data_IF_725969214574
#
_entry.id   IF_725969214574
#
_cell.length_a   1.000
_cell.length_b   1.000
_cell.length_c   1.000
_cell.angle_alpha   90.00
_cell.angle_beta   90.00
_cell.angle_gamma   90.00
#
_symmetry.space_group_name_H-M   'P 1'
#
loop_
_entity.id
_entity.type
_entity.pdbx_description
1 polymer ?
#
# COMPACT_ATOMS: atom_id res chain seq x y z
N UNK A 1 6.70 18.75 -1.48
CA UNK A 1 6.24 17.41 -0.72
C UNK A 1 6.08 16.86 -2.11
N UNK A 2 6.53 15.80 -3.20
CA UNK A 2 5.96 15.18 -4.02
C UNK A 2 4.61 14.34 -4.30
N UNK A 3 3.97 14.20 -4.66
CA UNK A 3 2.72 13.61 -5.21
C UNK A 3 3.00 12.52 -6.40
N UNK A 4 2.85 11.03 -6.52
CA UNK A 4 3.21 10.64 -7.59
C UNK A 4 1.84 9.84 -8.04
N UNK A 5 1.35 10.64 -8.66
CA UNK A 5 -0.06 10.59 -9.53
C UNK A 5 -0.33 9.56 -9.59
N UNK A 6 0.66 8.67 -10.03
CA UNK A 6 0.31 7.10 -10.81
C UNK A 6 0.54 6.03 -9.74
N UNK A 7 0.46 6.33 -8.77
CA UNK A 7 -0.01 5.31 -7.07
C UNK A 7 -1.56 5.94 -6.72
N UNK A 8 -1.71 7.20 -6.91
CA UNK A 8 -2.97 7.41 -6.40
C UNK A 8 -4.61 6.53 -6.98
N UNK A 9 -5.34 6.39 -6.26
CA UNK A 9 -6.33 5.69 -6.92
C UNK A 9 -7.41 6.67 -7.91
N UNK A 10 -7.69 6.15 -8.41
CA UNK A 10 -8.38 7.07 -9.88
C UNK A 10 -9.48 7.73 -8.87
N UNK A 11 -9.81 8.80 -9.18
CA UNK A 11 -11.01 9.92 -8.65
C UNK A 11 -12.43 8.80 -8.64
N UNK A 12 -12.68 8.11 -9.86
CA UNK A 12 -13.99 7.72 -9.84
C UNK A 12 -14.00 6.90 -8.92
N UNK A 13 -12.99 6.09 -8.50
CA UNK A 13 -12.76 4.42 -7.85
C UNK A 13 -12.89 5.00 -6.28
N UNK A 14 -12.37 5.78 -5.96
CA UNK A 14 -12.07 6.95 -5.07
C UNK A 14 -13.42 7.00 -4.24
N UNK A 15 -13.94 7.96 -4.91
CA UNK A 15 -15.40 8.57 -5.02
C UNK A 15 -16.21 7.83 -4.57
N UNK A 16 -16.39 6.34 -5.51
CA UNK A 16 -16.97 5.64 -5.59
C UNK A 16 -17.33 4.72 -4.18
N UNK A 17 -15.79 4.41 -3.69
CA UNK A 17 -15.73 4.05 -2.94
C UNK A 17 -16.24 4.55 -1.24
N UNK A 18 -15.57 6.30 -1.29
CA UNK A 18 -16.03 6.77 -0.35
C UNK A 18 -17.55 7.56 0.01
N UNK A 19 -18.45 7.23 -1.29
CA UNK A 19 -19.65 6.96 -1.54
C UNK A 19 -20.69 5.65 -1.28
N UNK A 20 -19.71 4.32 -0.49
CA UNK A 20 -20.18 3.32 -0.19
C UNK A 20 -20.86 2.78 -1.58
N UNK A 21 -20.56 3.12 -2.41
CA UNK A 21 -21.25 2.10 -3.86
C UNK A 21 -20.53 1.13 -4.07
N UNK A 22 -19.16 1.27 -3.17
CA UNK A 22 -18.36 -0.22 -3.89
C UNK A 22 -18.01 -0.78 -2.47
N UNK A 23 -17.77 -1.93 -2.44
CA UNK A 23 -17.34 -2.64 -1.23
C UNK A 23 -15.88 -2.19 -1.38
N UNK A 24 -14.80 -2.42 0.25
CA UNK A 24 -13.33 -2.66 0.18
C UNK A 24 -12.73 -3.81 -0.83
N UNK A 25 -13.49 -4.34 -0.75
CA UNK A 25 -12.87 -5.97 -1.59
C UNK A 25 -12.91 -5.62 -3.40
N UNK A 26 -14.17 -5.15 -3.25
CA UNK A 26 -14.36 -4.43 -4.55
C UNK A 26 -12.98 -3.42 -5.36
N UNK A 27 -13.08 -2.02 -4.11
CA UNK A 27 -11.73 -1.52 -4.35
C UNK A 27 -10.47 -1.93 -4.63
N UNK A 28 -9.74 -2.94 -3.56
CA UNK A 28 -9.09 -3.67 -3.75
C UNK A 28 -8.84 -4.26 -5.06
N UNK A 29 -9.59 -5.07 -5.39
CA UNK A 29 -9.58 -5.99 -7.13
C UNK A 29 -9.58 -4.43 -8.27
N UNK A 30 -9.83 -3.52 -7.94
CA UNK A 30 -10.06 -2.85 -9.12
C UNK A 30 -9.16 -1.64 -9.08
N UNK A 31 -7.82 -1.66 -7.78
CA UNK A 31 -7.27 -0.84 -8.00
C UNK A 31 -6.11 -1.05 -8.19
N UNK A 32 -5.59 -3.01 -7.67
CA UNK A 32 -4.66 -3.51 -8.05
C UNK A 32 -4.84 -3.99 -9.73
N UNK A 33 -6.06 -4.08 -10.32
CA UNK A 33 -5.73 -4.09 -11.64
C UNK A 33 -5.14 -3.02 -11.99
N UNK A 34 -5.70 -1.68 -11.81
CA UNK A 34 -4.66 -0.46 -11.93
C UNK A 34 -3.28 -0.66 -11.73
N UNK A 35 -2.94 -0.76 -11.18
CA UNK A 35 -1.45 -1.42 -9.97
C UNK A 35 -0.53 -2.24 -11.43
N UNK A 36 -1.43 -3.36 -11.65
CA UNK A 36 -0.44 -4.16 -12.34
C UNK A 36 -0.71 -4.00 -14.16
N UNK A 37 -1.37 -2.87 -14.78
CA UNK A 37 -1.39 -2.35 -15.65
C UNK A 37 0.71 -1.39 -15.58
N UNK A 38 0.68 -0.79 -14.45
CA UNK A 38 1.79 -0.23 -14.35
C UNK A 38 3.32 -1.32 -14.48
N UNK A 39 4.09 -0.79 -14.75
CA UNK A 39 5.33 -1.56 -14.55
C UNK A 39 6.16 -1.02 -13.40
N UNK A 40 6.53 -2.05 -12.71
CA UNK A 40 6.92 -1.85 -10.71
C UNK A 40 8.51 -1.37 -10.69
N UNK A 41 9.17 -1.94 -11.76
CA UNK A 41 10.39 -1.28 -11.75
C UNK A 41 10.57 -0.06 -12.19
N UNK A 42 9.95 -0.02 -13.29
CA UNK A 42 9.92 1.86 -13.81
C UNK A 42 9.60 2.63 -12.48
N UNK A 43 8.38 2.27 -11.98
CA UNK A 43 7.52 2.74 -10.51
C UNK A 43 8.97 3.21 -9.47
N UNK A 44 9.46 2.04 -8.87
CA UNK A 44 10.59 2.38 -8.22
C UNK A 44 11.97 2.97 -8.53
N UNK A 45 12.64 3.04 -9.55
CA UNK A 45 13.46 3.66 -10.28
C UNK A 45 13.08 5.16 -9.77
N UNK A 46 12.13 5.56 -10.96
CA UNK A 46 11.25 7.16 -10.76
C UNK A 46 11.30 7.82 -9.29
N UNK A 47 10.91 6.63 -8.25
CA UNK A 47 10.67 6.76 -6.80
C UNK A 47 12.04 7.09 -5.85
N UNK A 48 13.19 6.28 -6.93
CA UNK A 48 14.57 6.74 -6.05
C UNK A 48 15.50 8.26 -6.61
N UNK A 49 14.41 8.27 -8.12
CA UNK A 49 15.05 9.46 -8.83
C UNK A 49 14.26 10.56 -7.85
N UNK A 50 13.26 10.56 -7.71
CA UNK A 50 12.27 12.02 -7.64
C UNK A 50 13.09 12.50 -5.83
N UNK A 51 13.69 11.30 -4.94
CA UNK A 51 13.69 11.63 -3.94
C UNK A 51 15.66 11.86 -3.67
N UNK A 52 16.35 11.96 -5.27
CA UNK A 52 17.40 12.13 -5.83
C UNK A 52 18.73 10.87 -4.99
N UNK A 53 18.25 9.83 -4.62
CA UNK A 53 19.06 8.38 -4.46
C UNK A 53 18.39 8.48 -2.49
N UNK A 54 18.00 8.74 -2.59
CA UNK A 54 17.83 9.08 -0.67
C UNK A 54 16.51 7.86 -0.93
N UNK A 55 16.44 6.88 0.63
CA UNK A 55 15.63 5.94 0.77
C UNK A 55 13.81 6.81 0.39
N UNK A 56 13.15 6.12 -0.17
CA UNK A 56 11.82 6.90 -0.49
C UNK A 56 10.65 6.93 0.50
N UNK A 57 9.94 7.76 0.99
CA UNK A 57 9.04 7.21 2.16
C UNK A 57 7.18 7.57 1.71
N UNK A 58 6.72 6.41 1.87
CA UNK A 58 5.62 6.62 1.01
C UNK A 58 4.80 6.91 2.37
N UNK A 59 3.71 7.83 1.90
CA UNK A 59 3.20 8.90 3.04
C UNK A 59 1.87 9.15 2.48
N UNK A 60 0.80 8.94 3.35
CA UNK A 60 -0.47 9.09 3.58
C UNK A 60 -1.00 9.63 4.60
N UNK A 61 -2.34 10.28 4.38
CA UNK A 61 -2.80 11.05 5.36
C UNK A 61 -3.92 9.99 6.34
N UNK A 62 -4.10 9.35 5.77
CA UNK A 62 -5.05 7.58 6.80
C UNK A 62 -4.47 7.12 7.68
N UNK A 63 -5.19 7.15 9.02
CA UNK A 63 -4.46 6.80 10.30
C UNK A 63 -3.45 5.28 9.92
N UNK A 64 -2.94 4.93 10.70
CA UNK A 64 -1.66 4.30 10.62
C UNK A 64 -1.61 2.45 10.17
N UNK A 65 -3.44 2.09 10.95
CA UNK A 65 -3.79 0.51 11.06
C UNK A 65 -5.07 0.67 10.52
N UNK A 66 -5.58 2.17 9.71
CA UNK A 66 -6.88 1.50 9.10
C UNK A 66 -6.72 1.24 7.51
N UNK A 67 -7.77 1.15 6.91
CA UNK A 67 -7.77 0.85 5.27
C UNK A 67 -7.14 2.02 4.24
N UNK A 68 -5.92 1.35 3.78
CA UNK A 68 -5.34 2.75 3.02
C UNK A 68 -4.50 1.97 1.59
N UNK A 69 -4.90 2.88 0.70
CA UNK A 69 -4.19 2.82 -0.30
C UNK A 69 -2.57 2.45 -0.35
N UNK A 70 -2.16 3.49 0.22
CA UNK A 70 -0.78 2.95 0.78
C UNK A 70 -0.37 1.66 1.15
N UNK A 71 -0.88 1.00 1.65
CA UNK A 71 -0.84 -0.53 2.41
C UNK A 71 -0.98 -1.69 1.07
N UNK A 72 -1.75 -1.02 -0.21
CA UNK A 72 -2.09 -2.10 -0.61
C UNK A 72 -0.69 -1.88 -2.47
N UNK A 73 -0.45 -0.15 -2.33
CA UNK A 73 0.86 -0.13 -2.83
C UNK A 73 2.05 -1.01 -2.18
N UNK A 74 2.41 -0.62 -1.28
CA UNK A 74 3.16 -1.30 -0.71
C UNK A 74 3.50 -2.51 -1.00
N UNK A 75 2.41 -3.43 -0.15
CA UNK A 75 2.72 -5.12 -0.76
C UNK A 75 2.62 -5.25 -2.27
N UNK A 76 2.06 -4.40 -3.12
CA UNK A 76 2.23 -4.33 -4.74
C UNK A 76 3.79 -4.48 -5.28
N UNK A 77 4.40 -3.54 -4.38
CA UNK A 77 6.09 -3.23 -4.97
C UNK A 77 6.50 -4.10 -4.30
N UNK A 78 6.41 -4.79 -2.83
CA UNK A 78 7.06 -6.08 -1.94
C UNK A 78 6.75 -6.90 -2.70
N UNK A 79 5.89 -7.47 -3.63
CA UNK A 79 5.85 -8.83 -4.34
C UNK A 79 6.40 -8.66 -5.46
N UNK A 80 5.75 -7.71 -6.38
CA UNK A 80 6.57 -7.29 -7.95
C UNK A 80 8.02 -7.15 -7.86
N UNK A 81 8.54 -6.84 -7.03
CA UNK A 81 10.14 -6.40 -6.83
C UNK A 81 10.62 -7.06 -5.86
N UNK A 82 10.35 -7.55 -4.95
CA UNK A 82 10.89 -8.75 -4.01
C UNK A 82 11.54 -8.21 -2.88
N UNK A 83 11.31 -6.84 -2.97
CA UNK A 83 11.81 -5.81 -1.94
C UNK A 83 10.64 -5.62 -0.55
N UNK A 84 11.35 -5.27 0.73
CA UNK A 84 10.90 -5.36 2.13
C UNK A 84 10.81 -3.87 2.21
N UNK A 85 9.27 -3.37 2.78
CA UNK A 85 8.83 -1.93 2.99
C UNK A 85 8.30 -2.13 4.10
N UNK A 86 9.28 -1.66 4.98
CA UNK A 86 9.07 -1.69 6.31
C UNK A 86 7.87 -0.38 6.75
N UNK A 87 7.27 -0.53 7.78
CA UNK A 87 6.29 0.52 8.68
C UNK A 87 7.21 1.09 9.05
N UNK A 88 7.38 2.87 9.29
CA UNK A 88 8.22 3.58 10.28
C UNK A 88 7.53 3.14 12.11
N UNK A 89 8.49 3.11 12.73
CA UNK A 89 8.16 2.27 13.87
C UNK A 89 6.94 1.31 14.11
N UNK A 90 6.73 0.39 13.36
CA UNK A 90 5.90 -0.81 13.85
C UNK A 90 6.41 -2.01 13.22
N UNK A 91 7.06 -2.48 13.98
CA UNK A 91 7.79 -3.95 13.53
C UNK A 91 6.93 -5.48 13.19
N UNK A 92 5.83 -5.20 14.32
CA UNK A 92 4.99 -6.45 14.91
C UNK A 92 3.30 -6.07 14.61
N UNK A 93 3.49 -5.30 12.71
CA UNK A 93 2.48 -5.30 11.83
C UNK A 93 2.52 -6.01 10.75
N UNK A 94 1.81 -6.58 10.20
CA UNK A 94 1.50 -7.27 9.02
C UNK A 94 0.58 -6.70 7.61
N UNK A 95 0.51 -6.36 6.65
CA UNK A 95 0.09 -5.36 5.52
C UNK A 95 -1.12 -7.04 4.93
N UNK A 96 -2.67 -6.72 5.53
CA UNK A 96 -3.52 -7.71 5.07
C UNK A 96 -4.84 -6.48 4.36
N UNK A 97 -5.07 -6.73 2.96
CA UNK A 97 -6.10 -6.05 1.95
C UNK A 97 -6.29 -4.42 2.65
N UNK A 98 -4.92 -4.03 2.71
CA UNK A 98 -5.16 -2.63 2.44
C UNK A 98 -5.09 -1.95 4.03
N UNK A 99 -5.11 -3.07 5.09
CA UNK A 99 -5.46 -2.86 6.37
C UNK A 99 -3.65 -2.90 7.15
N UNK A 100 -3.18 -2.68 8.20
CA UNK A 100 -2.04 -3.06 9.13
C UNK A 100 -2.10 -3.86 10.42
N UNK A 101 -2.61 -4.84 10.52
CA UNK A 101 -3.13 -5.86 11.10
C UNK A 101 -1.50 -6.84 12.24
N UNK A 102 -1.87 -6.43 13.59
CA UNK A 102 -0.65 -7.00 14.58
C UNK A 102 -0.45 -8.59 14.12
N UNK A 103 0.75 -8.87 13.87
CA UNK A 103 1.31 -10.33 13.85
C UNK A 103 0.88 -11.27 15.60
N UNK A 104 0.49 -12.15 14.75
CA UNK A 104 -0.38 -12.91 16.12
C UNK A 104 1.07 -14.10 16.77
N UNK A 105 2.13 -13.03 17.89
CA UNK A 105 2.92 -14.36 17.83
C UNK A 105 2.08 -15.61 18.42
N UNK A 106 3.18 -16.70 17.65
CA UNK A 106 2.16 -18.18 18.21
C UNK A 106 2.48 -18.34 19.47
N UNK A 107 1.53 -18.72 20.34
CA UNK A 107 1.07 -18.70 21.71
C UNK A 107 1.87 -19.96 21.92
N UNK A 108 3.02 -20.02 22.81
CA UNK A 108 4.03 -21.16 23.69
C UNK A 108 3.34 -22.69 24.23
N UNK A 109 1.90 -22.17 24.31
CA UNK A 109 0.75 -22.78 24.45
C UNK A 109 -0.32 -23.32 23.43
N UNK A 110 -0.64 -24.47 23.54
CA UNK A 110 -1.46 -24.87 22.53
C UNK A 110 -2.81 -24.57 23.24
N UNK A 111 -4.08 -24.83 22.76
CA UNK A 111 -5.19 -24.66 23.47
C UNK A 111 -6.22 -25.84 23.91
#
# INVERSE_FOLDING_TARGET
>A
MYEYKALAPSWRLWDNFKKKKISEEKFIIEYNNMLNDLNSKNVLEHLNFLTGGVEPILMCKCGKTKFCHRHLVAEWLERECGIIIQELNLTDYERKNGYLVKKKNPSLFPD
#
